data_IF_889275051787
#
_entry.id   IF_889275051787
#
_cell.length_a   1.000
_cell.length_b   1.000
_cell.length_c   1.000
_cell.angle_alpha   90.00
_cell.angle_beta   90.00
_cell.angle_gamma   90.00
#
_symmetry.space_group_name_H-M   'P 1'
#
loop_
_entity.id
_entity.type
_entity.pdbx_description
1 polymer ?
#
# COMPACT_ATOMS: atom_id res chain seq x y z
N UNK A 1 3.56 -50.73 -8.65
CA UNK A 1 2.85 -49.19 -9.09
C UNK A 1 3.30 -48.74 -10.54
N UNK A 2 2.18 -48.72 -11.22
CA UNK A 2 2.54 -48.43 -12.69
C UNK A 2 2.87 -47.12 -13.24
N UNK A 3 4.08 -47.08 -13.43
CA UNK A 3 4.41 -45.85 -13.92
C UNK A 3 4.05 -45.44 -15.07
N UNK A 4 2.34 -45.94 -15.60
CA UNK A 4 1.34 -45.40 -16.77
C UNK A 4 0.10 -44.34 -16.33
N UNK A 5 0.39 -43.91 -14.91
CA UNK A 5 -0.56 -42.90 -14.40
C UNK A 5 0.84 -41.43 -14.03
N UNK A 6 -0.08 -40.49 -14.53
CA UNK A 6 0.78 -39.10 -14.38
C UNK A 6 0.13 -38.81 -12.90
N UNK A 7 -0.54 -38.94 -12.08
CA UNK A 7 -0.75 -38.34 -10.68
C UNK A 7 0.40 -39.38 -9.88
N UNK A 8 0.53 -40.60 -10.17
CA UNK A 8 1.32 -41.76 -9.53
C UNK A 8 2.73 -41.43 -9.82
N UNK A 9 3.59 -40.85 -11.17
CA UNK A 9 4.32 -40.47 -11.15
C UNK A 9 5.02 -39.00 -10.34
N UNK A 10 4.03 -38.07 -10.57
CA UNK A 10 4.17 -37.08 -10.28
C UNK A 10 4.29 -37.11 -8.89
N UNK A 11 3.87 -38.06 -7.54
CA UNK A 11 3.78 -38.35 -6.67
C UNK A 11 5.22 -38.79 -6.08
N UNK A 12 5.64 -39.87 -7.44
CA UNK A 12 6.93 -40.29 -6.95
C UNK A 12 8.00 -38.80 -6.88
N UNK A 13 8.11 -37.99 -8.16
CA UNK A 13 8.93 -37.05 -8.43
C UNK A 13 8.65 -36.49 -6.70
N UNK A 14 7.65 -35.50 -6.51
CA UNK A 14 7.57 -34.95 -5.40
C UNK A 14 8.30 -35.83 -4.27
N UNK A 15 8.13 -36.59 -4.13
CA UNK A 15 8.64 -37.43 -2.80
C UNK A 15 10.49 -37.75 -2.34
N UNK A 16 10.59 -38.29 -4.06
CA UNK A 16 12.24 -38.19 -4.05
C UNK A 16 12.78 -36.56 -4.68
N UNK A 17 12.54 -35.59 -4.63
CA UNK A 17 12.65 -34.10 -3.99
C UNK A 17 12.51 -33.61 -2.56
N UNK A 18 11.67 -34.89 -1.80
CA UNK A 18 11.93 -34.39 -0.63
C UNK A 18 10.51 -34.41 0.30
N UNK A 19 9.69 -33.46 -0.65
CA UNK A 19 8.57 -33.21 -0.65
C UNK A 19 7.53 -34.21 0.07
N UNK A 20 6.55 -33.54 1.23
CA UNK A 20 5.67 -34.74 1.76
C UNK A 20 4.25 -34.30 2.40
N UNK A 21 3.61 -35.22 0.98
CA UNK A 21 2.48 -35.16 0.50
C UNK A 21 1.32 -36.50 1.21
N UNK A 22 0.15 -35.98 1.70
CA UNK A 22 -0.57 -37.06 2.06
C UNK A 22 -1.82 -37.54 0.81
N UNK A 23 -1.47 -38.62 0.73
CA UNK A 23 -1.84 -39.21 -0.06
C UNK A 23 -1.50 -38.76 -1.94
N UNK A 24 -2.22 -38.50 -2.84
CA UNK A 24 -1.81 -38.01 -4.66
C UNK A 24 -1.84 -36.71 -4.45
N UNK A 25 -0.67 -36.02 -5.39
CA UNK A 25 -1.23 -34.78 -5.89
C UNK A 25 -2.08 -34.60 -6.22
N UNK A 26 -2.24 -33.05 -6.35
CA UNK A 26 -3.55 -32.31 -7.03
C UNK A 26 -3.27 -31.74 -8.20
N UNK A 27 -3.48 -32.28 -9.09
CA UNK A 27 -3.27 -31.79 -10.37
C UNK A 27 -4.06 -30.87 -11.17
N UNK A 28 -4.85 -29.77 -10.34
CA UNK A 28 -6.11 -28.71 -10.86
C UNK A 28 -5.52 -27.58 -11.27
N UNK A 29 -4.48 -27.76 -10.68
CA UNK A 29 -3.59 -26.36 -11.51
C UNK A 29 -3.42 -24.89 -10.70
N UNK A 30 -3.60 -25.81 -9.54
CA UNK A 30 -3.26 -24.78 -7.97
C UNK A 30 -1.92 -24.76 -7.60
N UNK A 31 -1.57 -24.42 -6.26
CA UNK A 31 0.09 -23.96 -5.69
C UNK A 31 -0.53 -24.94 -4.49
N UNK A 32 -0.37 -26.14 -4.56
CA UNK A 32 -0.27 -26.97 -2.78
C UNK A 32 0.92 -26.64 -2.28
N UNK A 33 0.59 -26.18 -1.02
CA UNK A 33 1.73 -25.52 -0.24
C UNK A 33 1.99 -27.38 0.92
N UNK A 34 2.95 -27.67 0.97
CA UNK A 34 3.26 -29.17 1.62
C UNK A 34 4.65 -28.93 2.26
N UNK A 35 4.38 -29.71 3.82
CA UNK A 35 6.00 -29.69 4.18
C UNK A 35 7.22 -30.47 3.20
N UNK A 36 8.57 -30.14 3.99
CA UNK A 36 9.04 -31.36 3.39
C UNK A 36 10.31 -31.76 4.27
N UNK A 37 11.05 -32.76 3.82
CA UNK A 37 11.63 -33.82 4.73
C UNK A 37 12.12 -33.28 5.97
N UNK A 38 12.61 -31.80 6.02
CA UNK A 38 13.43 -31.32 7.53
C UNK A 38 12.78 -30.55 7.90
N UNK A 39 11.17 -30.05 7.70
CA UNK A 39 10.79 -29.31 7.72
C UNK A 39 10.20 -29.44 9.57
N UNK A 40 10.29 -28.73 10.50
CA UNK A 40 9.89 -28.48 11.94
C UNK A 40 8.49 -28.48 12.02
N UNK A 41 7.93 -29.48 12.57
CA UNK A 41 6.03 -29.88 12.27
C UNK A 41 5.53 -28.67 12.53
N UNK A 42 4.60 -28.35 11.37
CA UNK A 42 3.75 -27.18 11.02
C UNK A 42 3.96 -26.70 10.38
N UNK A 43 5.43 -26.57 9.60
CA UNK A 43 6.04 -25.70 8.43
C UNK A 43 5.15 -26.80 6.63
N UNK A 44 5.78 -25.65 6.05
CA UNK A 44 5.20 -26.32 4.70
C UNK A 44 5.96 -25.48 3.60
N UNK A 45 7.40 -25.53 3.40
CA UNK A 45 8.49 -24.86 3.00
C UNK A 45 8.18 -25.76 1.60
N UNK A 46 7.77 -27.00 1.49
CA UNK A 46 7.75 -27.04 -0.22
C UNK A 46 6.27 -26.43 -1.07
N UNK A 47 6.31 -26.60 -2.16
CA UNK A 47 5.56 -26.28 -3.02
C UNK A 47 5.21 -27.04 -4.24
N UNK A 48 4.23 -27.44 -4.91
CA UNK A 48 4.05 -28.11 -6.26
C UNK A 48 2.69 -27.27 -6.93
N UNK A 49 2.81 -27.57 -8.27
CA UNK A 49 1.50 -27.05 -9.55
C UNK A 49 1.74 -28.01 -10.24
N UNK A 50 0.34 -28.87 -10.67
CA UNK A 50 0.54 -29.47 -11.88
C UNK A 50 -0.70 -29.22 -12.66
N UNK A 51 -1.33 -29.82 -13.61
CA UNK A 51 -1.74 -29.92 -14.41
C UNK A 51 -2.28 -31.29 -15.35
N UNK A 52 -3.53 -31.84 -15.51
CA UNK A 52 -3.81 -32.76 -16.47
C UNK A 52 -4.29 -32.34 -17.93
N UNK A 53 -4.17 -31.21 -17.94
CA UNK A 53 -4.50 -30.87 -19.32
C UNK A 53 -3.62 -31.33 -20.47
N UNK A 54 -3.59 -31.58 -21.40
CA UNK A 54 -2.78 -31.98 -23.18
C UNK A 54 -1.59 -33.10 -22.69
N UNK A 55 -0.52 -33.02 -22.40
CA UNK A 55 0.20 -33.49 -21.70
C UNK A 55 0.85 -33.54 -20.39
N UNK A 56 0.08 -34.15 -19.13
CA UNK A 56 0.51 -33.52 -17.60
C UNK A 56 1.87 -33.17 -17.70
N UNK A 57 1.74 -32.16 -16.87
CA UNK A 57 3.20 -31.20 -16.65
C UNK A 57 2.71 -30.53 -15.39
N UNK A 58 3.70 -30.14 -14.59
CA UNK A 58 4.12 -29.40 -13.68
C UNK A 58 5.36 -28.77 -13.28
N UNK A 59 5.45 -28.44 -11.94
CA UNK A 59 6.57 -27.63 -11.15
C UNK A 59 6.03 -28.18 -9.94
N UNK A 60 7.46 -28.23 -8.77
CA UNK A 60 7.44 -28.25 -7.60
C UNK A 60 9.00 -27.59 -7.07
N UNK A 61 8.92 -26.64 -5.73
CA UNK A 61 9.96 -26.28 -5.11
C UNK A 61 10.20 -26.51 -3.64
N UNK A 62 11.38 -26.38 -3.13
CA UNK A 62 11.64 -26.05 -1.71
C UNK A 62 12.02 -24.52 -1.74
N UNK A 63 11.43 -23.52 -0.91
CA UNK A 63 11.54 -22.83 -0.58
C UNK A 63 13.08 -22.33 0.54
N UNK A 64 13.71 -23.32 0.69
CA UNK A 64 14.75 -23.51 1.45
C UNK A 64 16.30 -23.52 0.64
N UNK A 65 15.24 -24.40 -0.02
CA UNK A 65 16.83 -24.73 -1.62
C UNK A 65 17.51 -22.63 -1.64
N UNK A 66 18.90 -22.98 -2.25
CA UNK A 66 19.27 -21.44 -2.57
C UNK A 66 19.16 -21.56 -4.16
N UNK A 67 18.46 -22.68 -4.78
CA UNK A 67 17.96 -22.54 -5.77
C UNK A 67 16.36 -21.36 -5.95
N UNK A 68 16.00 -20.64 -6.51
CA UNK A 68 15.17 -19.30 -6.40
C UNK A 68 13.91 -20.29 -7.54
N UNK A 69 14.63 -21.05 -8.53
CA UNK A 69 13.67 -21.81 -10.02
C UNK A 69 12.90 -22.93 -9.33
N UNK A 70 12.00 -22.97 -9.92
CA UNK A 70 10.94 -24.22 -9.62
C UNK A 70 11.64 -25.23 -10.36
N UNK A 71 11.73 -26.81 -10.03
CA UNK A 71 12.01 -27.52 -10.69
C UNK A 71 10.62 -28.08 -11.58
N UNK A 72 11.01 -28.10 -12.96
CA UNK A 72 9.61 -28.36 -14.27
C UNK A 72 9.73 -30.30 -14.65
N UNK A 73 8.55 -30.30 -13.99
CA UNK A 73 8.21 -31.79 -14.60
C UNK A 73 7.29 -31.90 -16.00
N UNK A 74 7.42 -33.20 -16.25
CA UNK A 74 6.67 -33.11 -17.50
C UNK A 74 6.16 -35.20 -17.46
N UNK A 75 4.96 -35.36 -17.87
CA UNK A 75 4.79 -37.07 -17.74
C UNK A 75 5.39 -37.82 -18.76
N UNK A 76 5.87 -38.86 -18.24
CA UNK A 76 7.11 -39.49 -19.19
C UNK A 76 6.29 -40.43 -20.43
N UNK A 77 4.60 -40.49 -19.96
CA UNK A 77 4.01 -41.76 -20.70
C UNK A 77 3.49 -40.87 -22.25
N UNK A 78 4.02 -41.56 -23.35
CA UNK A 78 4.00 -41.65 -24.46
C UNK A 78 2.26 -41.08 -25.39
N UNK A 79 2.27 -40.51 -26.50
CA UNK A 79 1.50 -39.20 -27.29
C UNK A 79 -0.02 -40.39 -27.49
N UNK A 80 -0.32 -41.36 -26.94
CA UNK A 80 -1.38 -42.52 -26.92
C UNK A 80 -2.59 -41.87 -26.19
N UNK A 81 -2.71 -40.42 -26.27
CA UNK A 81 -4.30 -39.84 -25.72
C UNK A 81 -5.57 -39.23 -27.03
N UNK A 82 -6.01 -39.87 -27.32
CA UNK A 82 -7.14 -39.94 -28.23
C UNK A 82 -7.23 -38.18 -28.16
N UNK A 83 -7.47 -37.77 -29.18
CA UNK A 83 -7.99 -36.07 -29.76
C UNK A 83 -9.33 -35.85 -28.72
N UNK A 84 -10.09 -36.92 -28.63
CA UNK A 84 -12.01 -36.18 -27.95
C UNK A 84 -11.49 -36.20 -26.77
N UNK A 85 -10.73 -37.22 -25.90
CA UNK A 85 -10.70 -37.23 -24.76
C UNK A 85 -9.45 -35.51 -24.07
N UNK A 86 -8.53 -35.43 -25.10
CA UNK A 86 -7.75 -34.43 -24.60
C UNK A 86 -8.53 -33.38 -24.61
N UNK A 87 -9.36 -32.86 -25.46
CA UNK A 87 -10.36 -31.89 -25.79
C UNK A 87 -11.26 -31.74 -24.40
N UNK A 88 -11.66 -32.68 -24.18
CA UNK A 88 -12.03 -32.80 -22.75
C UNK A 88 -12.13 -32.84 -21.14
N UNK A 89 -10.51 -32.76 -21.54
CA UNK A 89 -9.79 -32.72 -20.65
C UNK A 89 -9.17 -31.46 -20.06
N UNK A 90 -8.71 -30.55 -21.35
CA UNK A 90 -9.15 -29.10 -21.42
C UNK A 90 -9.87 -28.19 -21.06
N UNK A 91 -11.09 -28.83 -21.40
CA UNK A 91 -12.34 -28.46 -21.09
C UNK A 91 -13.08 -27.92 -19.66
N UNK A 92 -12.46 -29.36 -19.67
CA UNK A 92 -12.61 -29.37 -17.67
C UNK A 92 -11.73 -28.74 -17.04
N UNK A 93 -10.34 -28.53 -16.96
CA UNK A 93 -9.38 -27.79 -16.35
C UNK A 93 -9.84 -26.35 -16.91
N UNK A 94 -9.98 -25.86 -18.03
CA UNK A 94 -10.53 -24.33 -17.86
C UNK A 94 -11.68 -24.01 -17.39
N UNK A 95 -12.74 -25.11 -17.29
CA UNK A 95 -13.84 -24.86 -16.13
C UNK A 95 -13.23 -24.59 -14.77
N UNK A 96 -12.02 -25.75 -14.37
CA UNK A 96 -11.73 -25.75 -13.42
C UNK A 96 -11.05 -24.43 -12.78
N UNK A 97 -10.20 -23.54 -13.22
CA UNK A 97 -9.56 -22.78 -13.02
C UNK A 97 -10.58 -21.49 -13.41
N UNK A 98 -11.40 -21.25 -13.67
CA UNK A 98 -12.71 -20.52 -13.83
C UNK A 98 -13.40 -20.44 -12.70
N UNK A 99 -13.81 -21.78 -12.38
CA UNK A 99 -14.17 -21.78 -11.04
C UNK A 99 -13.87 -21.46 -9.85
N UNK A 100 -12.07 -22.10 -10.02
CA UNK A 100 -11.45 -21.07 -8.91
C UNK A 100 -11.17 -19.68 -8.78
N UNK A 101 -10.57 -19.41 -9.99
CA UNK A 101 -10.84 -17.30 -10.44
C UNK A 101 -12.12 -17.24 -9.43
N UNK A 102 -12.98 -17.71 -10.00
CA UNK A 102 -14.23 -16.71 -9.71
C UNK A 102 -14.70 -17.21 -7.95
N UNK A 103 -14.02 -18.22 -7.28
CA UNK A 103 -14.46 -18.71 -6.01
C UNK A 103 -13.01 -17.26 -5.08
N UNK A 104 -12.10 -17.42 -5.92
CA UNK A 104 -10.73 -15.92 -5.22
C UNK A 104 -11.66 -15.18 -5.36
N UNK A 105 -11.89 -14.44 -6.27
CA UNK A 105 -12.34 -12.92 -6.58
C UNK A 105 -13.67 -13.00 -5.58
N UNK A 106 -14.85 -13.73 -5.43
CA UNK A 106 -15.80 -13.91 -4.33
C UNK A 106 -15.13 -13.76 -3.27
N UNK A 107 -13.74 -14.55 -2.54
CA UNK A 107 -13.12 -14.01 -1.32
C UNK A 107 -12.60 -12.60 -0.96
N UNK A 108 -11.77 -12.29 -2.40
CA UNK A 108 -11.01 -11.14 -2.19
C UNK A 108 -12.25 -9.87 -1.92
N UNK A 109 -13.56 -10.32 -2.65
CA UNK A 109 -14.70 -8.86 -2.57
C UNK A 109 -15.01 -9.04 -1.14
N UNK A 110 -15.60 -10.64 -0.38
CA UNK A 110 -15.62 -10.56 1.13
C UNK A 110 -14.34 -9.93 2.06
N UNK A 111 -13.36 -9.98 1.57
CA UNK A 111 -12.33 -9.67 2.60
C UNK A 111 -12.22 -8.47 2.53
N UNK A 112 -12.27 -7.34 1.37
CA UNK A 112 -12.27 -6.30 0.97
C UNK A 112 -13.82 -5.80 1.67
N UNK A 113 -14.65 -6.12 1.38
CA UNK A 113 -16.27 -5.67 2.63
C UNK A 113 -15.75 -5.50 3.89
N UNK A 114 -15.13 -6.43 4.38
CA UNK A 114 -14.82 -6.64 5.72
C UNK A 114 -13.16 -5.49 6.13
N UNK A 115 -12.61 -5.14 5.48
CA UNK A 115 -11.42 -4.76 5.41
C UNK A 115 -12.19 -3.03 5.32
N UNK A 116 -12.80 -2.44 4.45
CA UNK A 116 -13.31 -1.48 4.97
C UNK A 116 -14.93 -1.22 5.59
N UNK A 117 -15.17 -2.02 6.01
CA UNK A 117 -16.15 -1.87 7.76
C UNK A 117 -15.55 -1.64 8.69
N UNK A 118 -14.14 -2.44 8.54
CA UNK A 118 -12.95 -2.06 9.72
C UNK A 118 -12.43 -0.94 10.34
N UNK A 119 -11.73 -0.56 8.80
CA UNK A 119 -11.30 0.74 8.59
C UNK A 119 -12.01 2.00 8.90
N UNK A 120 -12.78 1.73 8.12
CA UNK A 120 -14.12 2.99 8.44
C UNK A 120 -14.56 3.22 9.89
N UNK A 121 -14.08 2.15 11.17
CA UNK A 121 -14.61 2.40 12.62
C UNK A 121 -13.46 3.14 13.13
N UNK A 122 -12.63 2.93 13.09
CA UNK A 122 -11.23 3.50 13.83
C UNK A 122 -10.69 4.48 13.17
N UNK A 123 -10.67 5.50 14.57
CA UNK A 123 -10.00 7.23 14.58
C UNK A 123 -8.58 7.13 13.61
N UNK A 124 -8.26 8.44 13.25
CA UNK A 124 -7.13 8.32 12.58
C UNK A 124 -6.17 8.42 13.89
N UNK A 125 -5.07 7.87 13.17
CA UNK A 125 -3.98 7.76 14.08
C UNK A 125 -2.79 9.54 14.17
N UNK A 126 -2.84 9.70 15.01
CA UNK A 126 -1.82 11.12 15.19
C UNK A 126 -0.48 10.91 15.78
N UNK A 127 -0.36 10.06 17.16
CA UNK A 127 0.81 9.15 17.70
C UNK A 127 0.69 7.90 18.18
N UNK A 128 1.83 7.13 17.99
CA UNK A 128 2.35 5.77 18.21
C UNK A 128 3.40 5.61 18.82
N UNK A 129 3.54 3.88 19.30
CA UNK A 129 5.18 4.12 19.86
C UNK A 129 6.02 3.87 18.78
N UNK A 130 5.50 2.96 17.73
CA UNK A 130 6.44 2.71 16.71
C UNK A 130 6.75 3.88 15.87
N UNK A 131 5.64 4.72 15.41
CA UNK A 131 6.13 5.80 14.83
C UNK A 131 7.59 7.06 15.18
N UNK A 132 7.50 7.10 16.57
CA UNK A 132 8.05 7.92 17.43
C UNK A 132 9.07 7.14 17.14
N UNK A 133 9.84 5.95 17.30
CA UNK A 133 10.53 4.82 17.44
C UNK A 133 11.17 5.04 16.08
N UNK A 134 10.24 5.47 14.86
CA UNK A 134 11.03 4.97 13.63
C UNK A 134 11.03 6.40 13.08
N UNK A 135 10.84 7.41 13.89
CA UNK A 135 11.44 9.05 13.50
C UNK A 135 10.11 9.57 12.69
N UNK A 136 8.81 8.98 12.51
CA UNK A 136 8.01 9.00 11.30
C UNK A 136 6.68 9.89 11.84
N UNK A 137 5.93 10.45 11.12
CA UNK A 137 4.35 11.23 11.74
C UNK A 137 3.88 10.02 11.32
N UNK A 138 2.09 9.70 11.64
CA UNK A 138 1.03 8.82 11.08
C UNK A 138 0.67 9.67 9.96
N UNK A 139 0.01 8.75 8.70
CA UNK A 139 0.10 9.18 7.16
C UNK A 139 -1.52 9.78 7.07
N UNK A 140 -2.33 10.53 6.80
CA UNK A 140 -3.56 10.83 6.62
C UNK A 140 -4.01 9.12 6.12
N UNK A 141 -5.67 8.23 6.56
CA UNK A 141 -5.83 7.23 6.21
C UNK A 141 -5.68 6.45 7.63
N UNK A 142 -4.07 6.36 7.75
CA UNK A 142 -3.61 5.57 8.27
C UNK A 142 -4.34 5.58 10.29
N UNK A 143 -5.25 4.16 10.61
CA UNK A 143 -5.98 4.15 11.68
C UNK A 143 -5.44 3.55 13.01
N UNK A 144 -5.71 3.95 14.24
CA UNK A 144 -5.39 3.10 15.24
C UNK A 144 -6.65 1.96 15.99
N UNK A 145 -6.59 0.58 16.28
CA UNK A 145 -7.12 0.29 16.95
C UNK A 145 -7.64 0.31 18.32
N UNK A 146 -7.73 -0.57 18.77
CA UNK A 146 -8.29 -1.08 20.17
C UNK A 146 -7.39 -2.10 21.16
N UNK A 147 -6.24 -2.50 20.54
CA UNK A 147 -5.27 -2.97 20.37
C UNK A 147 -3.54 -2.28 20.49
N UNK A 148 -3.80 -0.77 20.33
CA UNK A 148 -2.66 -0.17 20.38
C UNK A 148 -1.84 -1.17 19.10
N UNK A 149 -2.43 -1.09 17.59
CA UNK A 149 -1.93 -1.67 16.62
C UNK A 149 -2.40 -0.24 15.68
N UNK A 150 -1.58 -0.20 15.19
CA UNK A 150 -1.30 1.23 13.64
C UNK A 150 -2.22 -0.21 12.59
N UNK A 151 -3.27 0.39 11.76
CA UNK A 151 -3.89 0.07 10.51
C UNK A 151 -3.79 0.67 9.42
N UNK A 152 -2.78 -0.05 8.57
CA UNK A 152 -2.54 0.76 7.41
C UNK A 152 -3.68 0.38 6.45
N UNK A 153 -4.55 0.80 5.61
CA UNK A 153 -5.32 0.22 4.49
C UNK A 153 -4.45 0.24 3.37
N UNK A 154 -4.79 -0.99 2.90
CA UNK A 154 -4.14 -1.00 1.10
C UNK A 154 -5.07 -1.06 0.21
N UNK A 155 -5.12 -0.34 -0.97
CA UNK A 155 -6.06 0.00 -1.59
C UNK A 155 -5.76 -0.82 -3.55
N UNK A 156 -6.41 -0.45 -4.30
CA UNK A 156 -6.36 -0.51 -5.65
C UNK A 156 -6.61 0.89 -6.53
N UNK A 157 -6.22 0.57 -7.74
CA UNK A 157 -6.16 1.61 -8.87
C UNK A 157 -7.37 2.34 -9.02
N UNK A 158 -8.44 2.20 -8.07
CA UNK A 158 -9.80 2.81 -8.36
C UNK A 158 -9.77 3.63 -6.80
N UNK A 159 -9.26 3.43 -5.52
CA UNK A 159 -9.26 3.83 -4.63
C UNK A 159 -9.63 2.75 -3.26
N UNK A 160 -10.10 1.75 -4.38
CA UNK A 160 -11.13 0.95 -2.97
C UNK A 160 -10.04 0.21 -2.40
N UNK A 161 -10.50 -0.09 -0.83
CA UNK A 161 -9.43 -0.41 0.21
C UNK A 161 -10.09 -1.92 0.24
N UNK A 162 -9.11 -2.77 -0.55
CA UNK A 162 -9.02 -4.59 -0.75
C UNK A 162 -8.28 -5.18 0.79
N UNK A 163 -7.34 -4.92 1.06
CA UNK A 163 -6.90 -5.35 2.41
C UNK A 163 -6.45 -3.96 3.28
N UNK A 164 -5.43 -4.80 4.21
CA UNK A 164 -4.55 -4.06 5.48
C UNK A 164 -3.30 -4.27 6.16
N UNK A 165 -2.56 -3.94 6.69
CA UNK A 165 -1.45 -4.72 7.95
C UNK A 165 -2.31 -3.49 9.16
N UNK A 166 -1.74 -4.60 10.01
CA UNK A 166 -1.65 -4.33 11.36
C UNK A 166 0.08 -4.03 11.69
N UNK A 167 0.21 -3.04 12.33
CA UNK A 167 1.80 -3.10 12.72
C UNK A 167 1.22 -2.64 15.10
N UNK A 168 1.69 -3.83 15.31
CA UNK A 168 1.89 -3.43 16.98
C UNK A 168 2.89 -2.37 16.95
N UNK A 169 2.89 -2.14 18.81
CA UNK A 169 4.06 -1.62 18.93
C UNK A 169 5.62 -2.36 18.92
N UNK A 170 5.50 -3.20 19.36
CA UNK A 170 6.94 -4.12 18.40
C UNK A 170 7.01 -3.90 16.57
N UNK A 171 6.53 -3.93 16.11
CA UNK A 171 6.18 -3.58 14.59
C UNK A 171 7.41 -5.15 13.99
N UNK A 172 7.43 -4.17 12.65
CA UNK A 172 9.01 -5.49 12.35
C UNK A 172 7.95 -7.07 12.17
N UNK A 173 8.32 -8.37 12.80
CA UNK A 173 8.11 -9.74 12.37
C UNK A 173 6.59 -9.69 12.77
N UNK A 174 6.11 -8.77 14.22
CA UNK A 174 4.68 -9.23 14.75
C UNK A 174 3.70 -8.40 13.82
N UNK A 175 4.09 -7.56 12.73
CA UNK A 175 3.31 -6.57 11.45
C UNK A 175 2.91 -8.36 11.04
N UNK A 176 1.10 -8.08 10.51
CA UNK A 176 0.04 -8.42 9.92
C UNK A 176 -0.58 -8.22 8.81
N UNK A 177 -0.66 -8.74 7.56
CA UNK A 177 -2.04 -8.48 6.73
C UNK A 177 -3.45 -8.94 7.17
N UNK A 178 -4.24 -8.17 6.48
CA UNK A 178 -5.59 -9.08 6.80
C UNK A 178 -5.15 -10.54 5.47
N UNK A 179 -5.75 -11.76 6.33
CA UNK A 179 -5.69 -13.10 5.97
C UNK A 179 -6.46 -13.27 5.11
N UNK A 180 -6.13 -13.52 3.67
CA UNK A 180 -7.23 -14.14 2.57
C UNK A 180 -7.56 -13.15 1.07
N UNK A 181 -6.87 -12.25 1.78
CA UNK A 181 -7.56 -10.92 1.30
C UNK A 181 -6.39 -10.67 -0.15
N UNK A 182 -7.12 -9.24 -0.76
CA UNK A 182 -6.40 -9.27 -2.27
C UNK A 182 -5.29 -8.07 -1.66
N UNK A 183 -3.81 -8.89 -1.04
CA UNK A 183 -2.74 -7.86 -1.05
C UNK A 183 -1.87 -7.51 -2.52
N UNK A 184 -2.04 -8.61 -3.05
CA UNK A 184 -1.30 -8.28 -4.48
C UNK A 184 -1.35 -7.32 -5.48
N UNK A 185 -1.14 -6.61 -5.59
CA UNK A 185 -0.91 -5.42 -6.99
C UNK A 185 -1.50 -4.25 -6.25
N UNK A 186 -2.06 -4.23 -4.79
CA UNK A 186 -2.80 -2.69 -4.09
C UNK A 186 -1.48 -2.55 -2.57
N UNK A 187 -1.45 -1.31 -2.51
CA UNK A 187 -1.05 -0.21 -2.10
C UNK A 187 -1.26 0.51 -0.52
N UNK A 188 -0.47 0.87 -0.38
CA UNK A 188 -0.65 2.10 0.45
C UNK A 188 0.05 3.78 0.21
N UNK A 189 -0.96 4.82 -0.04
CA UNK A 189 -0.14 5.90 -0.73
C UNK A 189 0.10 6.98 0.41
N UNK A 190 1.25 7.82 0.26
CA UNK A 190 1.65 9.05 0.64
C UNK A 190 1.74 9.81 0.12
N UNK A 191 1.14 11.05 0.39
CA UNK A 191 0.78 12.28 -0.75
C UNK A 191 -0.19 11.92 -1.73
N UNK A 192 -0.48 12.99 -2.61
CA UNK A 192 -1.29 12.61 -3.75
C UNK A 192 -0.41 12.47 -4.94
N UNK A 193 -0.49 11.45 -5.42
CA UNK A 193 0.10 10.93 -6.71
C UNK A 193 -0.28 11.73 -8.04
N UNK A 194 -0.16 12.65 -9.08
CA UNK A 194 -0.94 13.15 -10.22
C UNK A 194 0.59 12.61 -11.33
N UNK A 195 -0.66 12.64 -12.51
CA UNK A 195 0.13 12.16 -13.49
C UNK A 195 1.28 13.03 -14.34
N UNK A 196 2.18 12.44 -15.09
CA UNK A 196 3.47 13.72 -15.21
C UNK A 196 4.24 13.64 -14.73
N UNK A 197 4.20 13.68 -13.27
CA UNK A 197 5.24 14.05 -12.14
C UNK A 197 5.50 12.85 -10.98
N UNK A 198 6.68 13.17 -10.61
CA UNK A 198 7.39 11.99 -10.03
C UNK A 198 6.66 11.12 -8.67
N UNK A 199 6.54 9.75 -9.01
CA UNK A 199 6.04 8.58 -7.83
C UNK A 199 7.23 8.08 -7.39
N UNK A 200 7.22 8.03 -5.99
CA UNK A 200 8.62 6.83 -5.39
C UNK A 200 7.85 5.57 -5.13
N UNK A 201 8.73 4.56 -4.86
CA UNK A 201 8.25 3.21 -4.76
C UNK A 201 8.74 2.79 -3.25
N UNK A 202 8.31 2.58 -2.29
CA UNK A 202 8.89 1.53 -1.26
C UNK A 202 8.38 0.48 -0.66
N UNK A 203 8.89 -0.48 -0.07
CA UNK A 203 8.46 -1.56 0.41
C UNK A 203 7.71 -1.57 1.76
N UNK A 204 8.44 -0.77 3.04
CA UNK A 204 7.62 -0.38 4.57
C UNK A 204 7.38 0.50 4.49
N UNK A 205 6.39 1.00 5.70
CA UNK A 205 5.63 2.26 6.13
C UNK A 205 6.61 3.25 6.48
N UNK A 206 7.60 2.49 7.19
CA UNK A 206 8.60 3.41 7.98
C UNK A 206 9.23 4.12 6.37
N UNK A 207 10.28 2.94 5.31
CA UNK A 207 10.92 3.47 3.83
C UNK A 207 9.75 4.70 3.65
N UNK A 208 9.07 4.46 3.38
CA UNK A 208 7.72 4.96 2.53
C UNK A 208 7.45 6.57 3.11
N UNK A 209 7.65 6.63 4.57
CA UNK A 209 7.11 7.52 5.48
C UNK A 209 8.52 8.51 5.46
N UNK A 210 9.47 7.84 5.45
CA UNK A 210 11.00 8.99 5.36
C UNK A 210 10.61 9.60 4.26
N UNK A 211 10.76 8.80 3.16
CA UNK A 211 11.07 9.02 1.66
C UNK A 211 10.03 10.27 1.36
N UNK A 212 8.67 10.11 2.12
CA UNK A 212 7.83 11.36 2.06
C UNK A 212 8.24 12.89 2.45
N UNK A 213 8.26 12.18 3.68
CA UNK A 213 8.35 13.65 4.55
C UNK A 213 9.91 14.23 4.25
N UNK A 214 11.06 13.68 3.79
CA UNK A 214 12.17 14.32 3.03
C UNK A 214 11.78 14.54 1.60
N UNK A 215 11.10 14.25 1.19
CA UNK A 215 10.99 14.64 -0.51
C UNK A 215 10.07 15.54 -0.95
N UNK A 216 8.71 15.38 0.41
CA UNK A 216 7.83 15.94 -0.58
C UNK A 216 6.97 15.38 -1.54
N UNK A 217 7.61 14.35 -2.64
CA UNK A 217 7.05 13.74 -3.70
C UNK A 217 6.16 12.04 -3.02
N UNK A 218 4.95 12.19 -3.71
CA UNK A 218 3.83 11.09 -3.59
C UNK A 218 5.08 9.84 -3.21
N UNK A 219 4.71 8.77 -2.42
CA UNK A 219 5.07 6.93 -2.73
C UNK A 219 3.94 6.64 -2.11
N UNK A 220 4.41 4.84 -3.04
CA UNK A 220 3.71 3.90 -2.97
C UNK A 220 4.19 3.00 -1.82
N UNK A 221 3.90 3.01 -0.73
CA UNK A 221 3.89 1.55 0.02
C UNK A 221 3.61 0.75 -0.25
N UNK A 222 4.86 -0.48 -1.06
CA UNK A 222 4.39 -1.80 -2.03
C UNK A 222 4.31 -2.91 -0.33
N UNK A 223 4.27 -2.77 0.56
CA UNK A 223 4.13 -3.93 1.56
C UNK A 223 5.24 -4.69 1.53
N UNK A 224 5.81 -4.88 0.64
CA UNK A 224 7.04 -6.18 0.29
C UNK A 224 7.58 -5.96 -0.83
N UNK A 225 8.58 -6.55 -1.01
CA UNK A 225 9.58 -6.51 -2.40
C UNK A 225 8.56 -7.51 -3.21
N UNK A 226 7.82 -8.57 -2.80
CA UNK A 226 8.00 -9.56 -3.85
C UNK A 226 6.02 -8.74 -4.32
N UNK A 227 5.99 -7.73 -4.01
CA UNK A 227 5.00 -7.26 -4.55
C UNK A 227 5.21 -5.98 -5.43
N UNK A 228 6.04 -5.70 -5.28
CA UNK A 228 6.72 -3.78 -6.10
C UNK A 228 6.38 -4.15 -7.02
N UNK A 229 6.41 -5.13 -8.32
CA UNK A 229 6.68 -5.29 -9.37
C UNK A 229 4.93 -5.46 -9.57
N UNK A 230 3.90 -5.75 -8.91
CA UNK A 230 2.73 -5.74 -9.12
C UNK A 230 1.92 -4.24 -8.84
N UNK A 231 2.53 -3.95 -8.42
CA UNK A 231 1.96 -2.68 -7.74
C UNK A 231 2.54 -1.61 -8.75
N UNK A 232 3.69 -2.03 -9.40
CA UNK A 232 4.45 -0.87 -10.34
C UNK A 232 3.60 -1.36 -11.77
N UNK A 233 3.05 -2.07 -12.39
CA UNK A 233 2.28 -2.74 -13.24
C UNK A 233 0.92 -1.98 -13.00
N UNK A 234 0.23 -1.76 -11.94
CA UNK A 234 -1.18 -1.30 -11.80
C UNK A 234 -0.80 0.29 -11.72
N UNK A 235 -0.01 0.53 -11.40
CA UNK A 235 0.63 2.25 -10.88
C UNK A 235 0.13 2.58 -12.60
N UNK A 236 1.37 1.95 -13.32
CA UNK A 236 1.58 2.23 -14.69
C UNK A 236 0.26 2.41 -15.46
N UNK A 237 -0.47 1.76 -15.44
CA UNK A 237 -2.17 2.04 -15.74
C UNK A 237 -2.61 3.35 -15.26
N UNK A 238 -2.15 3.93 -14.52
CA UNK A 238 -2.84 4.89 -13.57
C UNK A 238 -2.14 6.16 -13.95
N UNK A 239 -0.95 6.37 -14.10
CA UNK A 239 0.16 7.31 -13.81
C UNK A 239 0.85 6.92 -15.11
N UNK A 240 0.71 6.91 -16.41
CA UNK A 240 1.29 6.63 -17.55
C UNK A 240 2.91 7.38 -17.94
N UNK A 241 2.67 8.66 -17.89
CA UNK A 241 3.68 9.65 -17.75
C UNK A 241 4.27 10.03 -16.93
N UNK A 242 4.35 9.32 -15.13
CA UNK A 242 4.92 9.68 -14.34
C UNK A 242 6.32 8.71 -14.37
N UNK A 243 7.12 10.03 -14.05
CA UNK A 243 8.44 9.30 -13.74
C UNK A 243 8.68 8.21 -12.22
N UNK A 244 8.87 6.88 -12.52
CA UNK A 244 8.73 6.01 -11.44
C UNK A 244 10.28 5.84 -10.99
N UNK A 245 10.39 6.02 -9.65
CA UNK A 245 11.82 5.56 -9.10
C UNK A 245 11.49 4.31 -7.69
N UNK A 246 12.55 3.72 -7.84
CA UNK A 246 11.70 2.59 -6.67
C UNK A 246 13.05 2.46 -6.16
N UNK A 247 12.58 3.14 -4.98
CA UNK A 247 13.59 3.26 -3.75
C UNK A 247 13.30 1.57 -2.91
N UNK A 248 14.75 0.99 -2.85
CA UNK A 248 14.50 -0.53 -2.42
C UNK A 248 15.61 -0.56 -1.36
N UNK A 249 15.21 -1.04 -0.12
CA UNK A 249 15.97 -1.74 0.74
C UNK A 249 17.26 -2.04 0.48
N UNK A 250 18.01 -2.21 0.97
CA UNK A 250 19.63 -2.60 0.64
C UNK A 250 20.34 -3.91 1.94
N UNK A 251 19.28 -4.91 1.87
CA UNK A 251 20.01 -5.99 2.15
C UNK A 251 21.51 -6.35 1.97
N UNK A 252 22.38 -5.87 2.36
CA UNK A 252 23.67 -5.99 1.73
C UNK A 252 25.07 -7.16 2.58
N UNK A 253 24.00 -7.51 3.81
CA UNK A 253 24.64 -9.09 4.43
C UNK A 253 24.05 -10.23 3.82
N UNK A 254 23.20 -10.12 2.43
CA UNK A 254 22.35 -11.51 1.79
C UNK A 254 23.01 -11.61 0.42
N UNK A 255 23.38 -12.42 -0.02
CA UNK A 255 23.67 -13.20 -1.50
C UNK A 255 22.67 -12.53 -2.37
N UNK A 256 21.45 -13.35 -1.59
CA UNK A 256 20.45 -12.88 -2.94
C UNK A 256 19.51 -11.59 -2.34
N UNK A 257 20.13 -10.03 -2.49
CA UNK A 257 19.24 -8.83 -2.01
C UNK A 257 18.03 -8.59 -2.69
N UNK A 258 16.52 -9.19 -1.68
CA UNK A 258 15.10 -9.10 -2.43
C UNK A 258 14.77 -7.84 -2.92
N UNK A 259 15.25 -6.93 -2.11
CA UNK A 259 14.61 -5.89 -2.63
C UNK A 259 15.19 -5.09 -3.70
N UNK A 260 16.20 -4.75 -3.70
CA UNK A 260 16.75 -4.20 -5.13
C UNK A 260 16.15 -5.26 -6.36
N UNK A 261 16.46 -6.57 -6.42
CA UNK A 261 15.70 -7.75 -7.27
C UNK A 261 14.40 -7.13 -7.28
N UNK A 262 13.87 -6.93 -6.75
CA UNK A 262 12.47 -6.60 -7.28
C UNK A 262 11.92 -5.17 -7.66
N UNK A 263 12.76 -4.59 -7.20
CA UNK A 263 13.22 -3.17 -7.93
C UNK A 263 13.50 -3.15 -8.98
N UNK A 264 14.36 -3.21 -9.31
CA UNK A 264 14.76 -3.75 -11.05
C UNK A 264 14.42 -4.43 -11.67
N UNK A 265 13.64 -5.43 -11.07
CA UNK A 265 12.40 -5.86 -12.44
C UNK A 265 11.24 -4.82 -12.61
N UNK A 266 10.97 -4.36 -11.29
CA UNK A 266 9.60 -3.04 -11.22
C UNK A 266 10.56 -1.90 -12.18
N UNK A 267 11.46 -1.72 -11.83
CA UNK A 267 12.05 -0.55 -13.13
C UNK A 267 12.46 -0.78 -14.72
N UNK A 268 12.54 -2.37 -14.46
CA UNK A 268 12.43 -3.25 -15.91
C UNK A 268 11.05 -2.93 -16.98
N UNK A 269 10.00 -2.90 -16.09
CA UNK A 269 8.53 -3.45 -16.91
C UNK A 269 7.74 -2.00 -16.61
N UNK A 270 8.47 -1.70 -16.15
CA UNK A 270 7.95 -0.21 -16.33
C UNK A 270 8.16 1.30 -16.84
N UNK A 271 9.55 1.11 -17.15
CA UNK A 271 10.73 1.94 -17.79
C UNK A 271 10.83 3.19 -16.21
N UNK A 272 11.11 2.91 -15.30
CA UNK A 272 11.57 3.70 -14.05
C UNK A 272 12.79 3.92 -13.31
N UNK A 273 13.23 4.59 -12.43
CA UNK A 273 14.94 4.09 -12.36
C UNK A 273 14.71 3.46 -10.97
N UNK A 274 16.09 2.84 -10.04
CA UNK A 274 16.12 2.35 -9.41
C UNK A 274 17.21 3.17 -8.04
N UNK A 275 17.02 3.44 -7.06
CA UNK A 275 17.99 4.13 -5.71
C UNK A 275 17.70 3.04 -4.90
N UNK A 276 19.23 3.25 -4.04
CA UNK A 276 19.64 2.32 -2.58
C UNK A 276 20.04 3.44 -1.43
N UNK A 277 19.76 3.13 -0.66
CA UNK A 277 20.27 3.85 0.47
C UNK A 277 21.80 3.84 0.86
N UNK A 278 22.29 5.25 0.29
CA UNK A 278 23.84 5.11 0.36
C UNK A 278 24.77 4.96 1.76
N UNK A 279 24.69 3.96 2.70
CA UNK A 279 25.35 3.53 3.45
C UNK A 279 26.98 3.84 3.03
N UNK A 280 27.85 4.32 4.23
CA UNK A 280 28.68 4.14 4.49
C UNK A 280 29.18 2.76 4.80
N UNK A 281 30.26 2.43 5.37
CA UNK A 281 30.69 1.49 5.95
C UNK A 281 30.78 1.10 7.04
N UNK A 282 30.81 1.82 8.03
CA UNK A 282 30.40 2.26 9.14
C UNK A 282 28.94 2.16 9.66
N UNK A 283 27.80 2.36 8.96
CA UNK A 283 26.62 1.99 8.76
C UNK A 283 26.41 0.68 8.50
N UNK A 284 26.83 0.03 7.03
CA UNK A 284 27.01 -1.52 6.77
C UNK A 284 27.42 -2.25 8.22
N UNK A 285 28.45 -1.85 8.50
CA UNK A 285 28.85 -2.53 10.06
C UNK A 285 27.86 -2.22 11.26
N UNK A 286 26.93 -1.27 11.54
CA UNK A 286 25.74 -1.17 11.91
C UNK A 286 24.61 -2.17 11.73
N UNK A 287 24.63 -2.73 10.96
CA UNK A 287 23.76 -3.37 9.62
C UNK A 287 22.74 -3.22 9.45
N UNK A 288 22.75 -1.95 9.36
CA UNK A 288 21.64 -0.59 8.58
C UNK A 288 21.14 -1.26 7.12
N UNK A 289 20.12 -1.19 6.86
CA UNK A 289 19.41 -1.56 5.50
C UNK A 289 18.22 -1.09 5.24
N UNK A 290 17.52 -0.80 5.65
CA UNK A 290 16.40 0.69 4.79
C UNK A 290 16.63 2.13 5.16
N UNK A 291 15.94 2.99 4.26
CA UNK A 291 15.99 4.13 3.76
C UNK A 291 15.79 4.90 5.56
N UNK A 292 14.82 4.40 6.05
CA UNK A 292 14.52 4.93 7.34
C UNK A 292 15.65 4.55 8.32
N UNK A 293 16.41 3.96 8.41
CA UNK A 293 17.64 3.64 9.00
C UNK A 293 18.38 4.41 8.52
N UNK A 294 18.58 4.98 7.69
CA UNK A 294 19.56 6.15 7.24
C UNK A 294 18.97 7.41 7.32
N UNK A 295 17.88 7.68 7.80
CA UNK A 295 16.90 8.86 8.12
C UNK A 295 17.78 9.09 9.45
N UNK A 296 17.13 7.87 10.67
CA UNK A 296 17.22 7.87 11.54
C UNK A 296 18.98 7.71 12.34
N UNK A 297 19.85 7.56 11.13
CA UNK A 297 21.56 7.50 11.59
C UNK A 297 22.11 8.50 11.21
N UNK A 298 21.78 9.39 10.23
CA UNK A 298 21.92 10.65 9.91
C UNK A 298 21.02 11.88 10.24
N UNK A 299 20.16 12.14 10.48
CA UNK A 299 19.31 12.46 11.13
C UNK A 299 18.48 13.64 9.97
N UNK A 300 17.14 13.77 9.79
CA UNK A 300 16.25 14.26 8.60
C UNK A 300 16.68 15.11 7.41
N UNK A 301 17.44 15.80 7.77
CA UNK A 301 18.09 17.18 7.30
C UNK A 301 19.02 16.34 6.35
N UNK A 302 20.35 15.88 6.62
CA UNK A 302 21.39 15.49 6.05
C UNK A 302 20.24 13.98 5.20
N UNK A 303 19.53 13.31 5.75
CA UNK A 303 18.64 12.29 4.68
C UNK A 303 18.18 13.59 3.63
N UNK A 304 17.33 14.15 3.90
CA UNK A 304 16.54 14.90 2.62
C UNK A 304 17.84 15.69 2.22
N UNK A 305 18.84 16.31 2.31
CA UNK A 305 19.69 16.42 1.23
C UNK A 305 20.12 15.15 0.40
N UNK A 306 20.86 13.86 1.14
CA UNK A 306 20.98 12.94 0.39
C UNK A 306 20.19 12.30 -0.77
N UNK A 307 18.76 12.61 0.07
CA UNK A 307 17.86 12.26 -1.16
C UNK A 307 17.39 12.96 -2.52
N UNK A 308 17.63 14.83 -1.71
CA UNK A 308 17.80 15.15 -2.79
C UNK A 308 18.49 15.30 -3.88
N UNK A 309 19.98 14.93 -3.18
CA UNK A 309 21.47 14.91 -4.57
C UNK A 309 20.73 13.55 -5.48
N UNK A 310 20.47 12.34 -5.16
CA UNK A 310 19.90 11.10 -5.66
C UNK A 310 19.03 11.56 -6.84
N UNK A 311 18.14 12.04 -6.28
CA UNK A 311 16.92 12.24 -7.35
C UNK A 311 17.19 13.36 -7.85
N UNK A 312 18.05 14.29 -7.94
CA UNK A 312 18.34 15.67 -8.81
C UNK A 312 19.44 15.23 -9.91
N UNK A 313 20.41 13.68 -9.75
CA UNK A 313 21.30 12.52 -10.24
C UNK A 313 20.16 11.97 -11.78
N UNK A 314 19.26 11.61 -11.13
CA UNK A 314 18.42 11.31 -12.11
C UNK A 314 17.46 12.01 -12.99
N UNK A 315 17.53 13.21 -12.31
CA UNK A 315 16.79 14.49 -13.05
C UNK A 315 15.05 14.64 -12.55
N UNK A 316 14.71 14.42 -11.44
CA UNK A 316 14.16 14.38 -10.28
C UNK A 316 13.70 15.25 -9.27
N UNK A 317 12.85 16.13 -9.85
CA UNK A 317 13.12 17.76 -8.69
C UNK A 317 12.49 17.09 -7.52
N UNK A 318 12.57 17.63 -6.66
CA UNK A 318 12.12 17.14 -5.56
C UNK A 318 11.21 18.67 -4.51
N UNK A 319 10.05 18.93 -3.92
CA UNK A 319 9.33 20.07 -3.52
C UNK A 319 10.11 20.62 -1.91
N UNK A 320 10.57 19.55 -1.20
CA UNK A 320 11.51 20.20 -0.25
C UNK A 320 12.87 20.09 -0.61
N UNK A 321 13.45 20.98 -1.50
CA UNK A 321 14.76 21.30 -2.31
C UNK A 321 15.28 22.03 -1.07
N UNK A 322 14.95 22.87 -0.68
CA UNK A 322 15.02 24.18 0.40
C UNK A 322 14.53 24.28 1.32
N UNK A 323 13.38 23.69 1.61
CA UNK A 323 12.82 23.92 3.45
C UNK A 323 13.67 23.43 4.30
N UNK A 324 14.02 23.80 5.02
CA UNK A 324 14.57 23.56 6.29
C UNK A 324 13.93 23.62 7.36
N UNK A 325 13.15 22.37 7.69
CA UNK A 325 11.89 22.28 8.76
C UNK A 325 13.00 22.63 9.90
N UNK A 326 13.20 23.10 10.27
CA UNK A 326 14.44 23.31 11.48
C UNK A 326 13.66 22.91 12.90
N UNK A 327 13.81 21.43 13.11
CA UNK A 327 13.24 20.50 14.50
C UNK A 327 14.26 20.84 15.25
N UNK A 328 14.02 22.35 15.75
CA UNK A 328 14.87 22.65 17.33
C UNK A 328 14.45 21.57 18.27
N UNK A 329 15.11 20.74 18.82
CA UNK A 329 14.82 19.65 19.61
C UNK A 329 14.87 20.48 21.03
N UNK A 330 13.33 20.17 21.56
CA UNK A 330 13.08 20.54 23.11
C UNK A 330 13.53 19.84 24.05
N UNK A 331 14.63 19.84 24.25
CA UNK A 331 15.28 19.09 25.62
C UNK A 331 14.59 18.98 26.85
N UNK A 332 13.84 17.96 26.95
CA UNK A 332 13.08 17.91 28.83
C UNK A 332 14.10 16.85 29.17
N UNK A 333 14.86 16.82 30.08
CA UNK A 333 16.12 16.16 30.45
C UNK A 333 16.52 14.73 29.75
N UNK A 334 16.90 13.51 29.78
CA UNK A 334 17.18 13.00 29.28
C UNK A 334 16.57 12.11 27.94
N UNK A 335 14.88 12.73 27.97
CA UNK A 335 14.02 12.42 26.70
C UNK A 335 13.28 13.08 25.78
N UNK A 336 13.63 12.82 24.28
CA UNK A 336 13.63 13.73 23.41
C UNK A 336 12.27 13.00 22.89
N UNK A 337 11.65 14.55 22.90
CA UNK A 337 10.05 14.39 22.23
C UNK A 337 9.80 15.36 20.94
N UNK A 338 9.37 14.86 20.48
CA UNK A 338 8.85 15.56 18.81
C UNK A 338 7.13 15.93 18.93
N UNK A 339 7.16 17.10 19.26
CA UNK A 339 5.67 18.01 19.61
C UNK A 339 5.53 18.21 18.03
N UNK A 340 3.90 18.22 17.55
CA UNK A 340 3.45 18.46 16.46
C UNK A 340 3.46 20.41 16.61
N UNK A 341 3.25 20.61 15.64
CA UNK A 341 2.99 22.52 15.28
C UNK A 341 1.38 22.62 15.14
N UNK A 342 1.10 23.15 16.55
CA UNK A 342 -0.38 23.43 16.36
C UNK A 342 -0.90 24.47 15.06
N UNK A 343 -1.84 24.62 14.21
CA UNK A 343 -2.05 25.94 12.98
C UNK A 343 -2.39 26.66 14.22
N UNK A 344 -1.95 27.87 14.35
CA UNK A 344 -2.20 29.32 14.97
C UNK A 344 -3.38 30.18 14.30
N UNK A 345 -4.37 30.29 14.79
CA UNK A 345 -5.74 30.81 14.07
C UNK A 345 -5.16 32.59 13.66
N UNK A 346 -5.62 32.55 12.21
CA UNK A 346 -5.67 34.11 11.66
C UNK A 346 -6.06 35.04 12.21
N UNK A 347 -5.24 36.04 13.27
CA UNK A 347 -5.75 37.40 13.44
C UNK A 347 -6.02 38.38 12.66
N UNK A 348 -6.72 38.86 12.40
CA UNK A 348 -6.78 40.33 11.59
C UNK A 348 -6.10 41.36 12.10
N UNK A 349 -5.23 42.27 11.50
CA UNK A 349 -5.25 43.67 12.10
C UNK A 349 -6.15 45.21 11.55
N UNK A 350 -6.63 45.23 13.27
CA UNK A 350 -7.38 46.47 12.36
C UNK A 350 -6.97 47.81 13.84
N UNK A 351 -6.14 48.31 12.88
CA UNK A 351 -5.24 49.23 14.10
C UNK A 351 -6.64 50.23 15.25
N UNK A 352 -5.69 50.31 16.21
CA UNK A 352 -6.01 51.81 17.31
C UNK A 352 -6.57 52.90 16.85
N UNK A 353 -7.23 53.60 17.82
CA UNK A 353 -7.64 54.62 18.44
C UNK A 353 -8.44 55.02 19.93
N UNK A 354 -7.99 55.19 20.82
CA UNK A 354 -8.73 56.20 21.86
C UNK A 354 -10.24 55.87 21.91
N UNK A 355 -10.16 55.65 23.33
CA UNK A 355 -11.63 56.74 24.00
C UNK A 355 -11.71 58.08 24.10
N UNK A 356 -13.04 58.66 24.77
CA UNK A 356 -12.81 58.67 26.00
C UNK A 356 -14.61 58.64 26.49
N UNK A 357 -14.89 57.59 27.43
CA UNK A 357 -15.76 58.00 28.61
C UNK A 357 -17.66 57.99 28.91
N UNK A 358 -18.11 57.16 29.18
CA UNK A 358 -19.55 57.39 30.12
C UNK A 358 -20.62 58.07 29.73
N UNK A 359 -21.83 57.47 29.45
CA UNK A 359 -22.48 57.53 30.56
C UNK A 359 -23.94 56.33 30.39
N UNK A 360 -24.88 55.83 31.15
CA UNK A 360 -26.07 55.27 31.11
C UNK A 360 -26.91 56.11 31.17
N UNK A 361 -28.25 55.81 30.25
CA UNK A 361 -29.74 55.63 31.24
C UNK A 361 -31.16 55.77 30.14
N UNK A 362 -32.02 55.17 30.79
CA UNK A 362 -33.47 53.95 30.35
C UNK A 362 -34.26 54.72 29.06
N UNK A 363 -34.76 54.29 28.28
CA UNK A 363 -36.48 53.95 28.59
C UNK A 363 -37.09 54.66 27.55
N UNK A 364 -37.99 54.36 26.92
CA UNK A 364 -39.13 55.09 26.37
C UNK A 364 -39.40 54.97 24.58
N UNK A 365 -40.13 55.38 23.93
CA UNK A 365 -41.54 54.37 23.57
C UNK A 365 -42.55 55.59 22.72
N UNK A 366 -42.59 55.02 21.93
CA UNK A 366 -43.95 56.28 20.72
C UNK A 366 -43.89 56.97 19.67
N UNK A 367 -44.19 56.58 18.74
CA UNK A 367 -45.03 57.69 17.76
C UNK A 367 -45.07 59.35 18.05
N UNK A 368 -44.82 59.69 16.40
CA UNK A 368 -45.90 59.78 15.68
C UNK A 368 -45.37 60.66 14.40
N UNK A 369 -46.56 60.61 13.26
CA UNK A 369 -46.01 61.39 11.83
C UNK A 369 -47.30 62.55 12.24
N UNK A 370 -46.84 63.69 10.85
CA UNK A 370 -47.80 63.54 10.00
C UNK A 370 -46.95 64.22 9.07
N UNK A 371 -47.40 63.56 7.48
CA UNK A 371 -47.23 64.20 6.01
C UNK A 371 -47.55 66.05 5.75
N UNK A 372 -47.36 66.37 5.07
CA UNK A 372 -48.29 66.37 3.01
C UNK A 372 -47.17 66.40 2.42
N UNK A 373 -48.42 65.75 0.53
CA UNK A 373 -48.73 66.41 -0.19
C UNK A 373 -47.25 66.33 -1.29
N UNK A 374 -47.41 66.75 -2.40
CA UNK A 374 -48.40 65.68 -3.54
C UNK A 374 -48.28 65.37 -4.68
N UNK A 375 -48.85 64.27 -5.71
CA UNK A 375 -48.89 63.78 -7.07
C UNK A 375 -47.80 62.85 -7.24
N UNK A 376 -48.18 62.26 -8.53
CA UNK A 376 -49.31 61.96 -9.00
C UNK A 376 -49.39 60.44 -9.80
N UNK A 377 -50.60 59.82 -9.29
CA UNK A 377 -51.14 58.71 -10.00
C UNK A 377 -50.85 57.57 -11.20
N UNK A 378 -50.92 56.87 -11.59
CA UNK A 378 -51.63 55.66 -11.79
C UNK A 378 -51.18 54.31 -11.58
N UNK A 379 -52.17 53.41 -10.35
CA UNK A 379 -53.26 52.16 -11.14
C UNK A 379 -52.81 51.57 -12.26
N UNK A 380 -53.53 50.32 -11.93
CA UNK A 380 -53.87 49.50 -11.38
C UNK A 380 -53.50 47.93 -12.33
N UNK A 381 -54.20 46.51 -11.69
CA UNK A 381 -54.24 45.87 -10.48
C UNK A 381 -53.70 44.46 -11.22
N UNK A 382 -53.24 43.69 -9.77
CA UNK A 382 -54.04 42.43 -8.94
C UNK A 382 -54.79 41.39 -10.04
N UNK A 383 -54.80 40.30 -9.96
CA UNK A 383 -54.71 38.99 -9.16
C UNK A 383 -54.18 37.94 -8.91
N UNK A 384 -54.31 37.07 -8.05
CA UNK A 384 -54.15 35.60 -8.13
C UNK A 384 -55.60 34.81 -7.60
N UNK A 385 -55.66 33.15 -7.48
CA UNK A 385 -54.44 32.47 -7.88
C UNK A 385 -55.50 31.31 -9.19
N UNK A 386 -55.84 29.86 -8.97
CA UNK A 386 -55.00 29.01 -8.14
C UNK A 386 -54.66 27.10 -9.16
N UNK A 387 -53.87 26.70 -9.04
CA UNK A 387 -53.64 25.22 -9.02
C UNK A 387 -54.01 23.96 -9.65
N UNK A 388 -53.16 23.29 -10.07
CA UNK A 388 -53.85 21.60 -10.06
C UNK A 388 -53.82 21.75 -12.29
N UNK A 389 -53.73 20.46 -12.96
CA UNK A 389 -52.09 19.20 -12.70
C UNK A 389 -52.15 18.89 -14.23
N UNK A 390 -51.36 17.78 -13.95
CA UNK A 390 -51.42 17.10 -14.97
C UNK A 390 -50.21 16.70 -16.19
N UNK A 391 -49.73 15.54 -16.50
CA UNK A 391 -48.67 14.41 -17.31
C UNK A 391 -48.55 15.72 -18.94
N UNK A 392 -47.85 15.33 -19.70
CA UNK A 392 -47.26 14.21 -20.34
C UNK A 392 -46.19 13.17 -20.35
#
# INVERSE_FOLDING_TARGET
MDAGDPVTEFAQVLENAGLVIQGLPQMDGAIHRVATRDDKKGAKSGAYRAYLDGRPAGWYRDYRSADDSPTNWVFSGGEQHDPLARLHLRAFAQQQRDDNARKLQQQYNKQAGYARSYINRLPQATAHEYLTRKGIRAAPGVRLNNKNELVIPFSNGRGEIRSYQRIPVTGGKDARILKDSEKTGNWFTFGTPENGRPLLFAEGYATAASLHEATGLPVLMTVDASNMIAVAENARQIWTDSPFVFCADNDHQREINKGVFSATKAAEVTNGEVIIPAFTEAEKAQGLTDFNDLDASRGRDNFQNAMNAQLKHIGIPTPNSDTADHREAVVIDNLIFTPVKDEKPQMSLKTDRAQPRKRSWRHRIRLMTPTPTIQKTRHMKMTMPPMHPCNQ
#
